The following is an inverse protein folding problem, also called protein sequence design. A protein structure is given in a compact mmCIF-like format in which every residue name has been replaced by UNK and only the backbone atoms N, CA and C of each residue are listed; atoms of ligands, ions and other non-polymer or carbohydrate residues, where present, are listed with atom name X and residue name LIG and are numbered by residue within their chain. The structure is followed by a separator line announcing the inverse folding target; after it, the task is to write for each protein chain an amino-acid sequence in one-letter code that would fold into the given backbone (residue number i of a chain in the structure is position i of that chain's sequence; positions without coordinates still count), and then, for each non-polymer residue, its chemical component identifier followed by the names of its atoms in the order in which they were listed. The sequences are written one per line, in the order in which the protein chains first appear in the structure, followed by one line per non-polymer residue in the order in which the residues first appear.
data_IF_899659466858
#
_entry.id   IF_899659466858
#
_cell.length_a   1.000
_cell.length_b   1.000
_cell.length_c   1.000
_cell.angle_alpha   90.00
_cell.angle_beta   90.00
_cell.angle_gamma   90.00
#
_symmetry.space_group_name_H-M   'P 1'
#
loop_
_entity.id
_entity.type
_entity.pdbx_description
1 polymer ?
#
# COMPACT_ATOMS: atom_id res chain seq x y z
N UNK A 1 29.66 -9.41 -6.95
CA UNK A 1 29.10 -9.05 -5.83
C UNK A 1 27.77 -9.58 -5.28
N UNK A 2 26.59 -8.43 -4.95
CA UNK A 2 25.19 -8.76 -5.05
C UNK A 2 24.52 -8.27 -5.91
N UNK A 3 23.27 -8.86 -5.78
CA UNK A 3 21.71 -7.67 -7.05
C UNK A 3 21.20 -7.73 -5.59
N UNK A 4 20.44 -6.03 -5.43
CA UNK A 4 19.51 -6.31 -4.91
C UNK A 4 18.54 -5.60 -5.69
N UNK A 5 17.05 -6.37 -5.82
CA UNK A 5 15.82 -6.36 -6.44
C UNK A 5 14.74 -5.45 -6.08
N UNK A 6 14.12 -4.41 -6.15
CA UNK A 6 12.58 -5.24 -5.96
C UNK A 6 11.90 -4.64 -7.39
N UNK A 7 11.28 -6.16 -7.37
CA UNK A 7 10.67 -6.24 -8.99
C UNK A 7 8.88 -5.21 -9.38
N UNK A 8 8.73 -5.92 -10.61
CA UNK A 8 7.58 -4.87 -10.72
C UNK A 8 6.63 -5.65 -10.29
N UNK A 9 6.70 -6.83 -10.59
CA UNK A 9 5.47 -7.93 -10.55
C UNK A 9 6.04 -8.95 -9.77
N UNK A 10 5.31 -9.82 -9.39
CA UNK A 10 6.06 -11.27 -8.53
C UNK A 10 6.10 -12.34 -9.39
N UNK A 11 6.01 -12.50 -11.20
CA UNK A 11 6.12 -13.99 -11.61
C UNK A 11 7.29 -13.18 -13.05
N UNK A 12 7.40 -14.00 -13.61
CA UNK A 12 8.43 -14.30 -14.61
C UNK A 12 10.02 -13.82 -14.66
N UNK A 13 10.31 -14.05 -12.94
CA UNK A 13 11.68 -14.18 -12.32
C UNK A 13 12.71 -15.37 -12.33
N UNK A 14 12.27 -16.55 -12.45
CA UNK A 14 12.96 -17.82 -12.66
C UNK A 14 14.39 -17.37 -13.43
N UNK A 15 14.26 -17.39 -14.03
CA UNK A 15 15.73 -17.56 -15.05
C UNK A 15 16.45 -16.63 -14.81
N UNK A 16 16.27 -15.25 -14.83
CA UNK A 16 17.21 -14.54 -14.27
C UNK A 16 17.64 -14.59 -12.72
N UNK A 17 17.14 -15.47 -12.24
CA UNK A 17 17.48 -15.78 -11.18
C UNK A 17 18.11 -16.80 -10.91
N UNK A 18 18.38 -17.96 -12.15
CA UNK A 18 18.72 -18.88 -12.40
C UNK A 18 20.35 -18.24 -13.02
N UNK A 19 20.09 -18.10 -13.97
CA UNK A 19 21.77 -16.63 -14.34
C UNK A 19 22.27 -16.36 -13.46
N UNK A 20 21.71 -15.44 -12.43
CA UNK A 20 22.50 -14.57 -11.21
C UNK A 20 23.02 -15.96 -10.18
N UNK A 21 22.51 -17.20 -10.08
CA UNK A 21 22.74 -18.16 -9.33
C UNK A 21 24.08 -19.16 -9.68
N UNK A 22 23.89 -19.58 -11.25
CA UNK A 22 24.99 -19.81 -11.77
C UNK A 22 25.73 -19.35 -12.01
N UNK A 23 26.03 -17.83 -12.53
CA UNK A 23 27.31 -16.99 -11.99
C UNK A 23 27.64 -16.60 -10.67
N UNK A 24 27.16 -17.24 -9.82
CA UNK A 24 27.83 -17.19 -8.26
C UNK A 24 27.40 -15.94 -7.54
N UNK A 25 26.42 -15.02 -8.30
CA UNK A 25 26.04 -13.65 -7.79
C UNK A 25 24.46 -14.09 -6.61
N UNK A 26 24.96 -13.51 -5.82
CA UNK A 26 23.59 -13.15 -4.68
C UNK A 26 22.55 -12.61 -4.72
N UNK A 27 21.02 -12.76 -4.75
CA UNK A 27 20.48 -11.95 -5.06
C UNK A 27 19.79 -11.97 -3.47
N UNK A 28 18.82 -10.40 -3.12
CA UNK A 28 18.18 -10.12 -2.23
C UNK A 28 17.04 -9.65 -2.68
N UNK A 29 15.83 -9.69 -2.13
CA UNK A 29 14.93 -8.67 -2.40
C UNK A 29 14.64 -8.18 -1.26
N UNK A 30 13.79 -6.29 -2.30
CA UNK A 30 13.70 -5.50 -1.20
C UNK A 30 11.99 -5.02 -1.51
N UNK A 31 11.72 -4.82 -0.69
CA UNK A 31 10.26 -4.10 -0.66
C UNK A 31 9.64 -5.34 -1.42
N UNK A 32 9.12 -5.53 -2.68
CA UNK A 32 8.13 -6.35 -3.25
C UNK A 32 8.40 -7.59 -3.37
N UNK A 33 7.99 -8.89 -3.02
CA UNK A 33 8.22 -10.27 -3.37
C UNK A 33 7.64 -10.70 -4.59
N UNK A 34 8.66 -12.01 -4.94
CA UNK A 34 8.47 -12.51 -6.69
C UNK A 34 8.11 -14.23 -6.09
N UNK A 35 6.88 -14.65 -6.32
CA UNK A 35 6.50 -15.75 -6.50
C UNK A 35 7.78 -17.07 -7.64
N UNK A 36 8.72 -17.60 -7.22
CA UNK A 36 9.15 -18.58 -7.07
C UNK A 36 8.99 -20.03 -6.94
N UNK A 37 8.91 -21.00 -7.64
CA UNK A 37 9.23 -22.35 -7.37
C UNK A 37 10.40 -22.87 -6.39
N UNK A 38 11.24 -21.92 -6.60
CA UNK A 38 12.77 -22.22 -5.85
C UNK A 38 12.86 -21.15 -5.32
N UNK A 39 12.98 -21.44 -3.38
CA UNK A 39 13.12 -20.18 -2.43
C UNK A 39 14.80 -19.99 -2.96
N UNK A 40 15.73 -20.95 -3.34
CA UNK A 40 17.37 -21.01 -2.90
C UNK A 40 17.36 -20.33 -4.44
N UNK A 41 16.96 -19.03 -5.20
CA UNK A 41 17.08 -18.27 -6.35
C UNK A 41 17.32 -17.40 -5.84
N UNK A 42 17.63 -16.85 -4.10
CA UNK A 42 17.58 -15.65 -3.67
C UNK A 42 17.79 -15.81 -2.15
N UNK A 43 18.45 -14.95 -1.42
CA UNK A 43 19.23 -15.12 -0.31
C UNK A 43 18.40 -15.05 1.14
N UNK A 44 17.85 -13.48 1.01
CA UNK A 44 16.55 -13.17 1.64
C UNK A 44 15.51 -11.98 1.28
N UNK A 45 14.71 -12.10 1.74
CA UNK A 45 13.25 -10.59 0.86
C UNK A 45 13.17 -9.44 3.09
N UNK A 46 13.84 -8.64 1.96
CA UNK A 46 13.37 -7.47 3.44
C UNK A 46 12.16 -6.58 2.91
N UNK A 47 11.15 -6.22 3.32
CA UNK A 47 10.08 -5.21 3.15
C UNK A 47 8.70 -5.44 4.05
N UNK A 48 7.62 -4.95 3.46
CA UNK A 48 6.61 -5.14 4.32
C UNK A 48 5.74 -5.82 4.62
N UNK A 49 4.28 -5.82 5.26
CA UNK A 49 3.66 -6.82 5.05
C UNK A 49 2.19 -6.26 4.65
N UNK A 50 2.20 -6.82 3.39
CA UNK A 50 1.47 -6.09 1.83
C UNK A 50 -0.16 -6.48 2.55
N UNK A 51 -0.29 -7.85 2.81
CA UNK A 51 -1.86 -8.30 3.39
C UNK A 51 -2.32 -7.51 5.05
N UNK A 52 -0.93 -7.36 5.65
CA UNK A 52 -1.30 -6.49 7.32
C UNK A 52 -1.74 -5.43 6.84
N UNK A 53 -0.58 -4.54 5.78
CA UNK A 53 -1.15 -2.97 5.57
C UNK A 53 -3.27 -3.32 5.33
N UNK A 54 -3.51 -3.96 3.86
CA UNK A 54 -4.63 -3.80 3.75
C UNK A 54 -5.58 -4.65 5.30
N UNK A 55 -5.51 -5.62 5.64
CA UNK A 55 -6.42 -5.87 7.07
C UNK A 55 -6.32 -4.45 8.52
N UNK A 56 -4.96 -4.08 8.33
CA UNK A 56 -5.16 -3.29 9.13
C UNK A 56 -5.56 -1.64 8.53
N UNK A 57 -5.79 -1.34 7.44
CA UNK A 57 -6.96 -0.64 6.71
C UNK A 57 -8.30 -0.52 6.79
N UNK A 58 -8.86 -2.26 6.79
CA UNK A 58 -9.89 -2.75 7.38
C UNK A 58 -10.55 -2.36 8.62
N UNK A 59 -9.56 -2.95 9.40
CA UNK A 59 -10.02 -2.80 10.70
C UNK A 59 -9.98 -0.98 11.09
N UNK A 60 -8.91 -0.34 10.51
CA UNK A 60 -9.23 1.19 10.81
C UNK A 60 -10.34 1.68 10.40
N UNK A 61 -10.67 1.32 9.00
CA UNK A 61 -12.05 1.99 8.40
C UNK A 61 -13.35 1.64 9.61
N UNK A 62 -13.24 -0.09 9.95
CA UNK A 62 -14.83 0.05 10.87
C UNK A 62 -14.86 0.44 12.07
N UNK A 63 -13.90 0.83 12.79
CA UNK A 63 -13.29 1.58 14.02
C UNK A 63 -13.86 2.88 13.64
N UNK A 64 -13.50 3.76 12.17
CA UNK A 64 -13.60 5.13 11.65
C UNK A 64 -15.28 5.35 11.52
N UNK A 65 -15.68 4.25 10.94
CA UNK A 65 -17.37 4.48 10.74
C UNK A 65 -18.08 4.38 11.92
N UNK A 66 -17.79 3.10 12.84
CA UNK A 66 -18.35 3.49 13.94
C UNK A 66 -18.45 4.26 15.22
N UNK A 67 -17.02 5.13 15.11
CA UNK A 67 -17.16 6.08 15.87
C UNK A 67 -18.07 7.39 15.28
N UNK A 68 -17.80 7.44 13.86
CA UNK A 68 -19.09 8.22 13.40
C UNK A 68 -20.71 8.19 13.25
N UNK A 69 -20.93 6.75 13.81
CA UNK A 69 -22.29 6.02 14.20
C UNK A 69 -23.06 5.74 12.49
N UNK A 70 -21.58 5.09 11.99
CA UNK A 70 -22.35 4.51 10.77
C UNK A 70 -21.94 3.12 10.76
N UNK A 71 -21.45 2.94 11.41
CA UNK A 71 -20.82 1.13 11.74
C UNK A 71 -22.08 0.03 11.14
N UNK A 72 -23.64 0.33 11.43
CA UNK A 72 -24.60 -0.64 10.75
C UNK A 72 -24.85 0.11 9.20
N UNK A 73 -24.52 1.48 8.41
CA UNK A 73 -25.09 1.79 7.39
C UNK A 73 -24.39 0.48 6.04
N UNK A 74 -24.93 0.52 5.15
CA UNK A 74 -24.78 0.05 3.53
C UNK A 74 -23.40 1.27 3.33
N UNK A 75 -22.07 0.72 3.02
CA UNK A 75 -20.82 1.49 2.55
C UNK A 75 -20.87 1.29 1.67
N UNK A 76 -21.03 2.01 0.34
CA UNK A 76 -20.20 1.46 -0.77
C UNK A 76 -19.28 2.25 -1.10
N UNK A 77 -17.64 0.89 -1.82
CA UNK A 77 -16.36 1.38 -1.84
C UNK A 77 -16.15 1.03 -3.30
N UNK A 78 -14.95 2.08 -3.53
CA UNK A 78 -14.35 1.72 -4.99
C UNK A 78 -12.43 1.52 -4.49
N UNK A 79 -11.84 0.84 -5.32
CA UNK A 79 -10.66 0.66 -4.67
C UNK A 79 -9.97 0.75 -6.31
N UNK A 80 -8.50 2.07 -6.11
CA UNK A 80 -8.03 2.55 -7.02
C UNK A 80 -6.85 1.69 -6.57
N UNK A 81 -6.59 0.17 -7.81
CA UNK A 81 -4.99 -0.66 -7.65
C UNK A 81 -4.05 -0.21 -7.68
N UNK A 82 -2.78 -0.70 -7.25
CA UNK A 82 -2.04 -0.15 -8.28
C UNK A 82 -1.68 -1.03 -8.76
N UNK A 83 0.07 -1.24 -9.71
CA UNK A 83 0.13 -2.13 -10.72
C UNK A 83 -0.43 -3.52 -10.38
N UNK A 84 -1.02 -4.11 -11.38
CA UNK A 84 -1.55 -5.84 -11.24
C UNK A 84 -0.62 -6.69 -11.25
N UNK A 85 -0.37 -7.33 -10.25
CA UNK A 85 0.39 -8.50 -10.46
C UNK A 85 1.78 -7.80 -9.28
N UNK A 86 1.65 -6.98 -9.04
CA UNK A 86 2.76 -6.42 -7.93
C UNK A 86 2.32 -6.99 -6.84
N UNK A 87 3.21 -7.38 -5.73
CA UNK A 87 3.07 -7.85 -4.68
C UNK A 87 2.23 -7.11 -3.41
N UNK A 88 3.16 -5.64 -3.85
CA UNK A 88 2.17 -5.13 -2.47
C UNK A 88 0.50 -4.26 -3.09
N UNK A 89 0.16 -4.70 -4.37
CA UNK A 89 -1.32 -4.72 -5.27
C UNK A 89 -1.97 -6.01 -4.38
N UNK A 90 -1.69 -7.12 -4.63
CA UNK A 90 -1.95 -8.57 -4.46
C UNK A 90 -2.20 -8.76 -2.95
N UNK A 91 -1.01 -7.81 -2.30
CA UNK A 91 -1.18 -8.20 -0.54
C UNK A 91 -2.38 -7.15 -0.04
N UNK A 92 -2.39 -5.83 -0.44
CA UNK A 92 -3.14 -4.90 0.16
C UNK A 92 -4.84 -5.43 -0.64
N UNK A 93 -5.04 -5.52 -1.68
CA UNK A 93 -5.90 -6.19 -2.34
C UNK A 93 -6.67 -7.79 -1.43
N UNK A 94 -5.96 -8.32 -0.78
CA UNK A 94 -5.98 -9.83 -0.20
C UNK A 94 -6.55 -9.45 1.52
N UNK A 95 -5.73 -8.73 1.94
CA UNK A 95 -6.33 -8.09 3.48
C UNK A 95 -7.12 -7.31 3.13
N UNK A 96 -7.71 -6.33 2.17
CA UNK A 96 -8.94 -5.51 2.45
C UNK A 96 -10.10 -6.70 2.18
N UNK A 97 -10.07 -7.28 1.31
CA UNK A 97 -11.04 -8.84 0.69
C UNK A 97 -11.13 -9.82 2.39
N UNK A 98 -10.22 -10.02 3.30
CA UNK A 98 -10.30 -10.70 4.24
C UNK A 98 -11.17 -9.31 5.17
N UNK A 99 -11.07 -8.28 5.10
CA UNK A 99 -12.40 -7.31 6.10
C UNK A 99 -13.28 -7.16 5.44
N UNK A 100 -13.85 -7.01 4.11
CA UNK A 100 -14.92 -7.11 3.74
C UNK A 100 -15.78 -8.58 3.64
N UNK A 101 -14.91 -9.72 3.85
CA UNK A 101 -15.61 -11.03 4.25
C UNK A 101 -16.17 -10.48 5.63
N UNK A 102 -15.85 -9.62 6.64
CA UNK A 102 -16.05 -9.34 8.21
C UNK A 102 -17.30 -9.03 7.78
N UNK A 103 -17.97 -7.94 7.26
CA UNK A 103 -18.56 -6.54 7.23
C UNK A 103 -19.56 -6.79 6.02
N UNK A 104 -20.76 -7.88 6.17
CA UNK A 104 -21.94 -7.53 5.51
C UNK A 104 -22.72 -6.66 4.53
N UNK A 105 -22.38 -5.66 5.19
CA UNK A 105 -23.00 -4.10 5.04
C UNK A 105 -22.15 -3.41 4.20
N UNK A 106 -20.77 -4.17 3.92
CA UNK A 106 -19.93 -3.17 2.66
C UNK A 106 -19.69 -3.24 1.46
N UNK A 107 -19.76 -2.60 0.83
CA UNK A 107 -20.26 -3.19 -0.64
C UNK A 107 -18.80 -2.80 -1.21
N UNK A 108 -17.87 -3.46 -2.10
CA UNK A 108 -16.79 -3.06 -3.16
C UNK A 108 -17.88 -2.85 -4.19
N UNK A 109 -17.93 -2.05 -5.19
CA UNK A 109 -18.55 -1.93 -6.06
C UNK A 109 -18.04 -1.80 -7.80
N UNK A 110 -16.53 -1.47 -7.56
CA UNK A 110 -15.63 -1.88 -9.01
C UNK A 110 -13.98 -1.38 -7.97
N UNK A 111 -13.12 -1.96 -8.61
CA UNK A 111 -11.86 -2.15 -9.02
C UNK A 111 -11.12 -2.22 -9.41
N UNK A 112 -10.30 -0.82 -10.40
CA UNK A 112 -9.56 -0.99 -11.53
C UNK A 112 -7.87 -0.21 -11.44
N UNK A 113 -7.12 -0.68 -12.36
CA UNK A 113 -5.65 -0.07 -11.78
C UNK A 113 -5.30 1.40 -12.13
N UNK A 114 -4.80 2.40 -11.27
CA UNK A 114 -4.27 2.98 -11.35
C UNK A 114 -2.59 3.24 -11.11
N UNK A 115 -2.28 2.27 -11.56
CA UNK A 115 -0.60 1.74 -11.37
C UNK A 115 0.30 2.54 -10.85
N UNK A 116 -0.09 2.55 -9.49
CA UNK A 116 0.69 3.80 -8.64
C UNK A 116 0.73 4.90 -8.75
N UNK A 117 0.10 5.56 -10.26
CA UNK A 117 0.54 7.03 -10.39
C UNK A 117 -0.71 7.95 -10.11
N UNK A 118 -0.42 9.35 -9.88
CA UNK A 118 -0.89 10.25 -9.60
C UNK A 118 -2.01 10.44 -10.45
N UNK A 119 -1.66 10.59 -11.78
CA UNK A 119 -2.26 10.67 -13.16
C UNK A 119 -3.34 9.67 -14.02
N UNK A 120 -2.98 8.36 -13.63
CA UNK A 120 -3.72 7.18 -13.93
C UNK A 120 -5.30 7.36 -12.46
N UNK A 121 -4.55 7.20 -11.48
CA UNK A 121 -5.59 7.38 -9.96
C UNK A 121 -6.53 8.45 -10.46
N UNK A 122 -6.35 9.94 -10.54
CA UNK A 122 -7.42 10.80 -11.01
C UNK A 122 -8.26 10.28 -12.33
N UNK A 123 -7.40 9.44 -13.59
CA UNK A 123 -8.55 8.87 -14.55
C UNK A 123 -9.34 8.08 -13.80
N UNK A 124 -8.91 7.11 -13.31
CA UNK A 124 -9.64 6.01 -12.27
C UNK A 124 -10.98 6.71 -12.01
N UNK A 125 -10.13 8.12 -10.96
CA UNK A 125 -11.53 8.27 -9.74
C UNK A 125 -12.45 8.82 -10.72
N UNK A 126 -12.52 9.82 -11.82
CA UNK A 126 -13.14 9.94 -12.71
C UNK A 126 -13.73 9.59 -13.26
N UNK A 127 -14.13 7.98 -13.28
CA UNK A 127 -14.25 7.08 -14.53
C UNK A 127 -15.29 6.64 -13.05
N UNK A 128 -14.67 6.42 -11.66
CA UNK A 128 -15.81 6.00 -10.71
C UNK A 128 -16.90 7.18 -10.59
N UNK A 129 -16.54 8.19 -10.41
CA UNK A 129 -17.51 9.37 -10.27
C UNK A 129 -18.61 9.40 -11.24
N UNK A 130 -18.27 8.75 -12.24
CA UNK A 130 -19.56 9.08 -13.57
C UNK A 130 -20.29 7.50 -13.58
N UNK A 131 -19.82 6.43 -13.21
CA UNK A 131 -20.22 5.08 -13.17
C UNK A 131 -21.22 4.89 -11.69
N UNK A 132 -21.07 5.84 -10.44
CA UNK A 132 -21.60 5.63 -9.23
C UNK A 132 -21.28 6.65 -8.85
N UNK A 133 -23.26 7.01 -8.34
CA UNK A 133 -23.68 8.05 -7.69
C UNK A 133 -23.37 8.28 -6.09
N UNK A 134 -23.09 7.42 -5.55
CA UNK A 134 -23.01 6.79 -4.19
C UNK A 134 -21.90 6.06 -4.00
N UNK A 135 -20.71 6.96 -3.81
CA UNK A 135 -19.50 6.70 -2.99
C UNK A 135 -18.62 6.99 -1.78
N UNK A 136 -18.88 6.35 -0.90
CA UNK A 136 -18.70 6.73 0.71
C UNK A 136 -17.22 6.25 0.78
N UNK A 137 -16.32 5.21 -0.10
CA UNK A 137 -14.90 5.10 0.96
C UNK A 137 -14.28 4.38 -0.68
N UNK A 138 -13.23 5.64 -0.79
CA UNK A 138 -12.04 5.46 -1.81
C UNK A 138 -10.66 4.52 -1.56
N UNK A 139 -10.47 3.06 -1.62
CA UNK A 139 -9.47 3.15 -1.11
C UNK A 139 -8.40 3.16 -2.11
N UNK A 140 -7.16 3.65 -1.94
CA UNK A 140 -5.90 4.23 -2.83
C UNK A 140 -5.22 3.33 -2.48
N UNK A 141 -4.58 1.93 -3.04
CA UNK A 141 -3.49 1.03 -2.98
C UNK A 141 -1.79 2.10 -2.90
N UNK A 142 -1.79 3.19 -2.83
CA UNK A 142 -1.04 3.89 -2.94
C UNK A 142 -1.23 5.74 -2.07
N UNK A 143 -0.42 6.22 -2.12
CA UNK A 143 -0.69 7.80 -1.73
C UNK A 143 -0.48 8.76 -3.19
N UNK A 144 0.14 8.18 -4.09
CA UNK A 144 0.38 9.16 -5.28
C UNK A 144 -1.56 8.78 -5.85
N UNK A 145 -1.79 7.43 -6.08
CA UNK A 145 -3.25 7.64 -6.72
C UNK A 145 -4.16 8.22 -5.67
N UNK A 146 -3.97 8.41 -4.79
CA UNK A 146 -4.53 9.20 -3.55
C UNK A 146 -5.08 10.87 -3.89
N UNK A 147 -3.66 11.14 -4.03
CA UNK A 147 -3.57 12.38 -4.61
C UNK A 147 -4.38 12.97 -6.12
N UNK A 148 -4.39 11.80 -6.64
CA UNK A 148 -5.27 11.87 -8.03
C UNK A 148 -6.55 11.74 -8.12
N UNK A 149 -7.10 10.83 -6.62
CA UNK A 149 -8.83 10.31 -6.56
C UNK A 149 -9.16 11.87 -5.99
N UNK A 150 -8.38 12.23 -4.75
CA UNK A 150 -8.08 13.84 -4.39
C UNK A 150 -8.51 15.11 -5.69
N UNK A 151 -8.01 15.05 -6.19
CA UNK A 151 -8.33 15.98 -7.53
C UNK A 151 -9.39 16.11 -8.33
N UNK A 152 -9.46 14.48 -8.97
CA UNK A 152 -10.80 13.81 -9.31
C UNK A 152 -12.25 14.37 -8.69
N UNK A 153 -12.49 14.30 -7.10
CA UNK A 153 -13.26 14.17 -6.36
C UNK A 153 -13.59 15.86 -5.99
N UNK A 154 -12.62 16.74 -6.27
CA UNK A 154 -12.82 18.17 -6.10
C UNK A 154 -13.42 18.61 -7.52
N UNK A 155 -12.60 18.43 -8.57
CA UNK A 155 -13.15 18.56 -10.12
C UNK A 155 -14.34 18.42 -10.37
N UNK A 156 -14.69 17.53 -9.84
CA UNK A 156 -16.34 16.71 -9.76
C UNK A 156 -17.59 17.55 -8.77
N UNK A 157 -16.81 18.23 -7.70
CA UNK A 157 -17.54 19.21 -7.08
C UNK A 157 -18.23 18.83 -5.49
N UNK A 158 -17.75 17.44 -5.23
CA UNK A 158 -17.90 16.74 -4.22
C UNK A 158 -16.90 17.20 -3.23
N UNK A 159 -16.88 16.25 -2.26
CA UNK A 159 -15.78 17.06 -0.95
C UNK A 159 -15.20 16.07 -0.40
N UNK A 160 -13.76 15.20 0.09
CA UNK A 160 -13.58 14.33 0.86
C UNK A 160 -12.53 14.62 2.00
N UNK A 161 -12.24 13.54 2.41
CA UNK A 161 -11.49 13.65 3.74
C UNK A 161 -12.35 13.81 5.48
N UNK A 162 -12.26 14.10 6.62
CA UNK A 162 -12.78 14.02 7.73
C UNK A 162 -14.57 14.56 7.43
N UNK A 163 -14.19 15.88 6.94
CA UNK A 163 -15.20 16.67 6.82
C UNK A 163 -15.74 16.57 5.78
N UNK A 164 -15.79 15.69 4.62
CA UNK A 164 -16.41 15.45 3.56
C UNK A 164 -17.20 14.09 3.18
N UNK A 165 -17.67 14.05 2.03
CA UNK A 165 -18.81 12.97 1.27
C UNK A 165 -18.34 11.97 1.19
N UNK A 166 -16.49 12.10 0.80
CA UNK A 166 -16.16 10.26 0.55
C UNK A 166 -15.19 10.45 1.51
N UNK A 167 -14.83 9.22 2.24
CA UNK A 167 -13.45 8.95 3.24
C UNK A 167 -12.42 8.57 1.98
N UNK A 168 -11.43 9.29 2.09
CA UNK A 168 -10.42 8.50 0.97
C UNK A 168 -8.69 8.20 2.25
N UNK A 169 -8.86 7.20 2.02
CA UNK A 169 -7.03 6.17 2.58
C UNK A 169 -6.75 5.92 1.60
N UNK A 170 -5.40 5.74 1.43
CA UNK A 170 -3.81 5.74 1.10
C UNK A 170 -2.90 4.50 1.94
N UNK A 171 -2.01 4.15 1.28
CA UNK A 171 -0.70 3.69 1.09
C UNK A 171 0.54 4.38 1.22
N UNK A 172 1.45 4.10 1.87
CA UNK A 172 2.73 4.68 1.93
C UNK A 172 3.33 5.41 2.48
N UNK A 173 2.51 6.65 3.38
CA UNK A 173 2.73 7.56 4.31
C UNK A 173 3.95 8.41 4.12
N UNK A 174 4.34 8.75 2.83
CA UNK A 174 5.01 9.80 2.37
C UNK A 174 4.78 11.41 2.84
N UNK A 175 5.54 12.09 2.93
CA UNK A 175 5.26 13.44 3.58
C UNK A 175 4.22 14.06 3.06
N UNK A 176 3.97 14.11 1.84
CA UNK A 176 2.60 14.98 1.09
C UNK A 176 1.70 13.99 1.04
N UNK A 177 1.42 13.11 2.23
CA UNK A 177 0.17 12.23 2.67
C UNK A 177 -0.08 13.20 3.95
N UNK A 178 0.65 13.43 4.35
CA UNK A 178 0.40 14.33 6.05
C UNK A 178 0.01 15.65 5.65
N UNK A 179 0.50 16.06 5.01
CA UNK A 179 0.32 17.87 3.98
C UNK A 179 -1.66 17.49 3.47
N UNK A 180 -1.62 16.43 2.89
CA UNK A 180 -3.39 16.00 2.41
C UNK A 180 -3.98 16.13 3.88
N UNK A 181 -3.59 15.16 4.77
CA UNK A 181 -4.46 14.36 5.96
C UNK A 181 -4.51 16.15 6.66
N UNK A 182 -3.51 17.05 7.03
CA UNK A 182 -3.79 18.30 7.71
C UNK A 182 -4.38 19.24 7.17
N UNK A 183 -4.43 19.31 5.49
CA UNK A 183 -5.10 19.94 4.87
C UNK A 183 -6.73 19.77 4.76
N UNK A 184 -6.82 18.55 5.58
CA UNK A 184 -8.68 17.81 5.77
C UNK A 184 -9.09 16.85 4.30
N UNK A 185 -8.13 16.67 3.69
CA UNK A 185 -8.43 15.74 2.10
C UNK A 185 -7.91 14.48 2.37
N UNK A 186 -7.78 14.11 2.86
CA UNK A 186 -7.03 12.56 3.23
C UNK A 186 -7.92 12.08 4.78
N UNK A 187 -7.85 10.80 4.98
CA UNK A 187 -8.24 10.63 6.09
C UNK A 187 -6.99 10.19 6.84
N UNK A 188 -6.42 8.75 6.27
CA UNK A 188 -5.37 7.80 6.72
C UNK A 188 -4.77 7.75 5.56
N UNK A 189 -3.49 6.87 6.12
CA UNK A 189 -2.56 6.49 5.02
C UNK A 189 -1.80 5.47 6.17
N UNK A 190 -1.80 4.77 5.28
CA UNK A 190 -0.98 3.18 5.85
C UNK A 190 0.57 3.06 5.22
N UNK A 191 1.41 3.08 6.44
CA UNK A 191 2.71 2.93 5.85
C UNK A 191 3.07 1.71 5.25
N UNK A 192 4.01 1.60 4.29
CA UNK A 192 4.56 0.87 3.35
C UNK A 192 6.27 1.55 4.10
N UNK A 193 7.05 0.85 4.93
CA UNK A 193 8.55 1.69 5.24
C UNK A 193 9.59 1.32 4.15
N UNK A 194 10.22 2.07 3.42
CA UNK A 194 10.90 2.25 2.52
C UNK A 194 12.61 2.37 2.55
N UNK A 195 12.75 2.31 3.82
CA UNK A 195 13.70 2.70 4.57
C UNK A 195 15.12 0.58 5.17
N UNK A 196 14.90 -0.33 4.16
CA UNK A 196 15.33 -1.19 3.95
C UNK A 196 16.79 -1.01 3.87
N UNK A 197 17.46 -0.63 3.40
CA UNK A 197 19.06 -0.12 3.02
C UNK A 197 19.59 -0.48 4.55
N UNK A 198 19.51 -0.34 5.84
CA UNK A 198 20.23 -0.71 6.53
C UNK A 198 20.18 -1.84 7.21
N UNK A 199 19.40 -2.82 7.03
CA UNK A 199 18.96 -4.23 6.79
C UNK A 199 19.51 -4.93 6.03
N UNK A 200 19.70 -4.84 4.28
CA UNK A 200 20.11 -5.20 2.93
C UNK A 200 21.36 -4.82 3.46
N UNK A 201 21.88 -4.25 3.72
CA UNK A 201 23.40 -4.02 4.63
C UNK A 201 24.25 -5.03 5.54
N UNK A 202 23.09 -5.20 6.35
CA UNK A 202 23.26 -6.51 7.66
C UNK A 202 23.45 -7.47 7.02
N UNK A 203 22.59 -7.63 6.13
CA UNK A 203 22.34 -9.11 5.53
C UNK A 203 23.38 -9.67 5.00
N UNK A 204 23.67 -8.39 3.53
CA UNK A 204 25.06 -8.51 2.77
C UNK A 204 26.19 -8.62 3.90
N UNK A 205 26.82 -7.55 5.16
CA UNK A 205 27.99 -8.13 5.64
C UNK A 205 27.69 -9.73 6.73
N UNK A 206 26.56 -9.96 6.89
CA UNK A 206 26.41 -11.68 7.34
C UNK A 206 26.64 -12.52 6.25
N UNK A 207 26.62 -12.59 5.56
CA UNK A 207 26.54 -13.49 3.96
C UNK A 207 28.41 -13.24 3.76
N UNK A 208 28.99 -12.15 3.68
CA UNK A 208 30.29 -12.30 3.56
C UNK A 208 31.01 -12.77 4.44
N UNK A 209 30.42 -12.91 5.74
CA UNK A 209 31.22 -14.07 7.32
C UNK A 209 30.63 -15.25 7.04
N UNK A 210 30.15 -15.45 6.08
CA UNK A 210 29.31 -17.32 5.99
C UNK A 210 28.18 -17.55 7.18
N UNK A 211 28.09 -16.05 7.65
CA UNK A 211 26.52 -16.31 9.03
C UNK A 211 25.40 -16.76 7.92
N UNK A 212 24.30 -17.60 8.71
CA UNK A 212 23.35 -17.21 8.20
C UNK A 212 22.42 -16.52 8.46
N UNK A 213 21.36 -16.07 7.52
CA UNK A 213 20.42 -14.84 7.35
C UNK A 213 19.14 -15.25 7.15
N UNK A 214 18.02 -15.10 8.22
CA UNK A 214 16.72 -14.61 8.06
C UNK A 214 15.83 -14.66 6.40
N UNK A 215 15.07 -15.38 5.99
CA UNK A 215 15.15 -15.64 5.03
C UNK A 215 13.53 -14.57 4.57
N UNK A 216 13.16 -14.42 5.38
CA UNK A 216 11.68 -13.38 5.19
C UNK A 216 12.01 -12.49 6.63
N UNK A 217 12.28 -11.22 6.44
CA UNK A 217 12.29 -9.96 6.78
C UNK A 217 11.52 -8.97 6.92
N UNK A 218 10.46 -8.43 7.96
CA UNK A 218 9.24 -7.97 7.71
C UNK A 218 10.07 -7.03 8.76
N UNK A 219 9.73 -5.27 7.70
CA UNK A 219 10.14 -4.10 8.69
C UNK A 219 8.45 -3.59 9.48
N UNK A 220 9.19 -3.12 10.48
CA UNK A 220 8.08 -2.41 11.21
C UNK A 220 7.09 -1.46 10.68
N UNK A 221 5.60 -1.51 10.33
CA UNK A 221 5.10 -0.09 9.86
C UNK A 221 3.66 0.30 10.74
N UNK A 222 3.34 1.18 10.75
CA UNK A 222 2.26 2.33 11.61
C UNK A 222 0.93 2.38 10.47
N UNK A 223 0.16 2.98 10.79
CA UNK A 223 -0.47 3.65 10.56
C UNK A 223 -1.01 5.05 10.83
N UNK A 224 -1.21 6.18 10.06
CA UNK A 224 -1.57 7.74 10.66
C UNK A 224 -2.61 8.09 9.84
N UNK A 225 -3.60 8.57 11.27
CA UNK A 225 -4.96 9.60 10.68
C UNK A 225 -5.05 10.97 11.26
N UNK A 226 -6.06 11.32 10.99
CA UNK A 226 -6.50 12.83 11.07
C UNK A 226 -6.70 13.02 12.71
N UNK A 227 -6.62 11.85 13.60
CA UNK A 227 -6.81 12.11 15.04
C UNK A 227 -5.63 12.39 15.82
N UNK A 228 -4.30 12.39 14.83
CA UNK A 228 -2.94 12.01 15.61
C UNK A 228 -2.34 13.64 15.41
N UNK A 229 -1.40 13.75 16.22
CA UNK A 229 -0.68 15.23 15.87
C UNK A 229 0.20 15.26 14.91
N UNK A 230 -0.05 15.29 13.57
CA UNK A 230 0.54 15.22 12.73
C UNK A 230 1.58 16.12 12.07
N UNK A 231 1.69 17.37 12.53
CA UNK A 231 2.41 18.43 12.27
C UNK A 231 3.55 17.70 13.11
N UNK A 232 3.55 17.37 14.34
CA UNK A 232 4.51 16.49 14.92
C UNK A 232 5.54 15.97 14.47
N UNK A 233 4.46 14.75 14.01
CA UNK A 233 4.65 13.44 13.33
C UNK A 233 5.89 14.14 11.91
N UNK A 234 5.37 14.79 11.14
CA UNK A 234 6.10 15.17 10.53
C UNK A 234 7.17 16.12 10.26
N UNK A 235 7.17 16.21 11.24
CA UNK A 235 8.91 17.26 11.21
C UNK A 235 10.12 16.01 11.68
N UNK A 236 9.19 14.80 12.09
CA UNK A 236 10.69 13.55 12.18
C UNK A 236 10.64 13.02 10.75
N UNK A 237 9.53 12.85 9.92
CA UNK A 237 8.75 11.89 8.81
C UNK A 237 10.51 11.86 8.19
N UNK A 238 10.70 10.51 7.53
CA UNK A 238 12.48 10.87 6.92
C UNK A 238 11.64 10.89 5.70
N UNK A 239 10.51 10.22 4.70
CA UNK A 239 10.25 10.13 3.40
C UNK A 239 8.76 11.08 3.40
#
# INVERSE_FOLDING_TARGET
DYIVVAPVVETGWETVLEEAKEAGIPVILSDRQMQLSDDSLYEAWVGGNFVKEGETCGDWLADYLEKQGRGDEEINMVTIQGTIGASAQVGRTEGMDNKLAEHSNWKMLDRQSGEFTQAKGQEVMESFLKSYDDIDVVICENDNEAFGAIDAIKAAGKTCGPEGDIIVVSFDSVKAAFESMIAGDLNATFECNPLHGPRVAEIIQKLEKGEEVEKIQYVDEAYFDTSMDLEEILKTRAY
#
